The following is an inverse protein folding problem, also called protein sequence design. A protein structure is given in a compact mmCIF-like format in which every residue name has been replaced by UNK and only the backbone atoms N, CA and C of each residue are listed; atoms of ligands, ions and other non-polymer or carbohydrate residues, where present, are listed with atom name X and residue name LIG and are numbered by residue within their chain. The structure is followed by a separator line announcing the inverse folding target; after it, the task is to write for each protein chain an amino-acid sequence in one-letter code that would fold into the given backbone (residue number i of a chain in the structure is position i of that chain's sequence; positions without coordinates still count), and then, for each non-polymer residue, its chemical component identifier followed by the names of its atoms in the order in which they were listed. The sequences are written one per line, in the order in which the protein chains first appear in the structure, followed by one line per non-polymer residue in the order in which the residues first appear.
data_IF_939151079464
#
_entry.id   IF_939151079464
#
_cell.length_a   1.000
_cell.length_b   1.000
_cell.length_c   1.000
_cell.angle_alpha   90.00
_cell.angle_beta   90.00
_cell.angle_gamma   90.00
#
_symmetry.space_group_name_H-M   'P 1'
#
loop_
_entity.id
_entity.type
_entity.pdbx_description
1 polymer ?
#
# COMPACT_ATOMS: atom_id res chain seq x y z
N UNK A 1 1.22 4.64 -8.98
CA UNK A 1 1.55 4.46 -7.63
C UNK A 1 0.12 3.17 -7.97
N UNK A 2 0.06 2.12 -8.35
CA UNK A 2 -0.75 1.77 -8.41
C UNK A 2 -0.58 -0.16 -8.02
N UNK A 3 0.15 -0.65 -8.69
CA UNK A 3 0.57 -2.19 -8.28
C UNK A 3 2.08 -2.62 -7.13
N UNK A 4 3.07 -1.82 -7.71
CA UNK A 4 4.41 -2.15 -6.99
C UNK A 4 4.29 -1.63 -5.50
N UNK A 5 4.86 0.22 -5.82
CA UNK A 5 4.82 0.40 -4.34
C UNK A 5 3.48 0.66 -3.52
N UNK A 6 2.28 0.56 -3.53
CA UNK A 6 1.11 0.45 -3.03
C UNK A 6 1.28 -1.05 -2.02
N UNK A 7 1.57 -2.35 -2.74
CA UNK A 7 1.69 -3.42 -2.11
C UNK A 7 3.14 -3.32 -1.30
N UNK A 8 4.11 -2.44 -1.64
CA UNK A 8 5.46 -2.21 -0.60
C UNK A 8 4.84 -2.14 0.62
N UNK A 9 4.06 -0.93 0.29
CA UNK A 9 3.70 -0.06 1.47
C UNK A 9 2.64 -1.10 2.55
N UNK A 10 1.68 -1.57 1.91
CA UNK A 10 0.81 -2.59 2.82
C UNK A 10 1.57 -3.75 3.24
N UNK A 11 2.68 -4.38 3.08
CA UNK A 11 3.12 -5.46 3.82
C UNK A 11 4.42 -4.33 4.42
N UNK A 12 4.92 -3.40 4.07
CA UNK A 12 5.60 -2.85 5.53
C UNK A 12 4.71 -2.56 6.74
N UNK A 13 3.92 -1.86 6.19
CA UNK A 13 2.28 -1.38 7.13
C UNK A 13 2.46 -2.84 8.22
N UNK A 14 2.05 -3.73 7.34
CA UNK A 14 1.60 -5.16 8.08
C UNK A 14 2.50 -5.52 8.99
N UNK A 15 4.02 -5.65 8.54
CA UNK A 15 5.15 -6.03 9.16
C UNK A 15 5.43 -4.39 10.88
N UNK A 16 4.85 -3.97 10.21
CA UNK A 16 5.49 -2.72 11.98
C UNK A 16 4.26 -3.09 12.65
N UNK A 17 3.16 -3.20 12.29
CA UNK A 17 2.14 -3.59 13.06
C UNK A 17 1.70 -5.27 13.73
N UNK A 18 2.95 -5.91 13.30
CA UNK A 18 2.77 -6.94 13.82
C UNK A 18 3.96 -7.12 14.62
N UNK A 19 5.08 -5.78 14.90
CA UNK A 19 6.24 -5.58 16.20
C UNK A 19 5.12 -5.06 16.57
N UNK A 20 4.15 -4.08 16.68
CA UNK A 20 3.84 -2.92 17.44
C UNK A 20 4.77 -2.00 17.80
N UNK A 21 5.04 -1.76 16.47
CA UNK A 21 5.87 -0.12 16.63
C UNK A 21 5.56 0.92 15.51
N UNK A 22 4.18 0.71 14.80
CA UNK A 22 3.51 1.34 13.95
C UNK A 22 3.78 2.91 14.27
N UNK A 23 3.43 3.14 15.51
CA UNK A 23 3.51 4.67 16.25
C UNK A 23 4.46 5.33 16.03
N UNK A 24 5.90 4.30 15.95
CA UNK A 24 6.93 5.05 15.48
C UNK A 24 7.11 5.32 14.17
N UNK A 25 6.85 5.18 13.00
CA UNK A 25 7.07 5.32 11.55
C UNK A 25 5.87 5.88 10.72
N UNK A 26 5.88 6.70 9.97
CA UNK A 26 5.53 7.23 8.93
C UNK A 26 5.87 6.57 7.71
N UNK A 27 4.61 5.94 6.82
CA UNK A 27 4.96 5.13 5.98
C UNK A 27 4.19 5.48 4.81
N UNK A 28 4.94 5.67 3.32
CA UNK A 28 3.99 6.22 2.16
C UNK A 28 4.42 5.66 0.90
N UNK A 29 3.34 5.95 -0.11
CA UNK A 29 4.28 5.42 -1.83
C UNK A 29 3.23 6.48 -2.31
N UNK A 30 4.32 6.82 -2.80
CA UNK A 30 4.18 7.73 -4.82
C UNK A 30 4.55 7.12 -5.74
N UNK A 31 4.12 8.23 -6.74
CA UNK A 31 4.61 8.15 -8.58
C UNK A 31 5.44 8.99 -8.70
N UNK A 32 6.01 8.55 -9.83
CA UNK A 32 7.07 9.58 -11.17
C UNK A 32 6.02 10.00 -11.69
N UNK A 33 4.86 9.62 -11.92
CA UNK A 33 3.80 10.54 -13.25
C UNK A 33 2.59 9.89 -12.71
N UNK A 34 1.98 11.07 -13.03
CA UNK A 34 0.63 11.35 -12.76
C UNK A 34 -0.62 10.85 -13.12
N UNK A 35 -0.57 9.61 -13.96
CA UNK A 35 -1.37 8.70 -14.92
C UNK A 35 -2.34 8.26 -14.57
N UNK A 36 -2.21 7.97 -12.91
CA UNK A 36 -3.06 7.17 -12.01
C UNK A 36 -3.67 8.18 -11.07
N UNK A 37 -3.33 9.17 -11.32
CA UNK A 37 -3.17 10.19 -9.68
C UNK A 37 -4.89 9.90 -9.02
N UNK A 38 -5.26 9.26 -7.90
CA UNK A 38 -7.00 9.93 -7.14
C UNK A 38 -7.54 8.09 -7.71
N UNK A 39 -6.51 7.05 -8.23
CA UNK A 39 -7.20 5.52 -8.39
C UNK A 39 -7.10 4.81 -7.73
N UNK A 40 -7.67 3.86 -7.14
CA UNK A 40 -7.30 3.12 -6.18
C UNK A 40 -5.79 1.92 -6.20
N UNK A 41 -5.08 1.15 -6.15
CA UNK A 41 -4.46 0.31 -6.42
C UNK A 41 -4.89 -0.78 -7.59
N UNK A 42 -4.41 -1.21 -8.28
CA UNK A 42 -4.53 -2.65 -9.23
C UNK A 42 -5.64 -3.44 -8.64
N UNK A 43 -6.26 -3.94 -9.57
CA UNK A 43 -6.92 -5.22 -8.68
C UNK A 43 -6.61 -6.63 -8.35
N UNK A 44 -5.08 -6.41 -8.82
CA UNK A 44 -4.71 -8.05 -8.98
C UNK A 44 -3.67 -7.61 -7.78
N UNK A 45 -3.14 -6.35 -7.78
CA UNK A 45 -2.15 -6.25 -5.66
C UNK A 45 -3.10 -6.42 -4.97
N UNK A 46 -4.36 -5.38 -5.09
CA UNK A 46 -5.34 -5.65 -3.95
C UNK A 46 -6.10 -7.27 -3.69
N UNK A 47 -5.95 -8.41 -4.96
CA UNK A 47 -6.17 -9.44 -5.14
C UNK A 47 -5.06 -10.34 -3.93
N UNK A 48 -3.92 -10.20 -4.43
CA UNK A 48 -2.41 -10.50 -3.84
C UNK A 48 -2.62 -10.27 -2.32
N UNK A 49 -2.59 -9.24 -1.90
CA UNK A 49 -2.61 -8.56 -0.42
C UNK A 49 -3.64 -8.82 0.37
N UNK A 50 -4.52 -9.25 -0.17
CA UNK A 50 -6.20 -10.10 0.51
C UNK A 50 -5.78 -11.57 0.67
N UNK A 51 -5.11 -12.03 -0.14
CA UNK A 51 -4.47 -13.35 -0.13
C UNK A 51 -3.56 -13.92 0.68
N UNK A 52 -2.47 -12.85 0.79
CA UNK A 52 -1.73 -12.69 2.14
C UNK A 52 -2.46 -12.30 2.85
N UNK A 53 -3.68 -12.17 3.57
CA UNK A 53 -4.57 -11.32 5.04
C UNK A 53 -4.35 -10.22 5.18
N UNK A 54 -3.84 -9.33 4.02
CA UNK A 54 -3.65 -7.47 4.45
C UNK A 54 -4.96 -7.54 3.09
N UNK A 55 -5.96 -7.33 4.58
CA UNK A 55 -7.31 -6.54 3.84
C UNK A 55 -7.94 -5.29 4.59
N UNK A 56 -6.76 -4.95 5.45
CA UNK A 56 -7.11 -3.23 6.14
C UNK A 56 -5.75 -2.20 5.42
N UNK A 57 -5.87 -2.55 4.20
CA UNK A 57 -5.33 -1.51 3.01
C UNK A 57 -6.15 -0.40 2.06
N UNK A 58 -5.86 0.57 2.19
CA UNK A 58 -6.62 1.59 1.36
C UNK A 58 -5.25 2.53 0.46
N UNK A 59 -5.44 2.83 -0.30
CA UNK A 59 -4.86 4.06 -0.77
C UNK A 59 -5.27 4.79 -2.04
N UNK A 60 -4.65 5.74 -2.36
CA UNK A 60 -5.14 6.42 -3.38
C UNK A 60 -3.79 6.84 -3.92
N UNK A 61 -3.67 6.14 -5.24
CA UNK A 61 -2.56 6.95 -6.37
C UNK A 61 -2.07 8.38 -6.34
N UNK A 62 -0.88 8.92 -5.94
CA UNK A 62 -0.02 10.02 -5.68
C UNK A 62 1.02 10.34 -6.27
N UNK A 63 1.33 11.08 -6.46
CA UNK A 63 2.66 11.84 -7.25
C UNK A 63 3.48 12.36 -5.98
#
# INVERSE_FOLDING_TARGET
NTCRSPMAEAVFLNYITQMNIIDTWYVDSAALRDYHVGNPPDTRAQTTLKYNGITNYSHQART
#
